data_IF_536671648070
#
_entry.id   IF_536671648070
#
_cell.length_a   1.000
_cell.length_b   1.000
_cell.length_c   1.000
_cell.angle_alpha   90.00
_cell.angle_beta   90.00
_cell.angle_gamma   90.00
#
_symmetry.space_group_name_H-M   'P 1'
#
loop_
_entity.id
_entity.type
_entity.pdbx_description
1 polymer ?
#
# COMPACT_ATOMS: atom_id res chain seq x y z
N UNK A 1 3.84 7.28 -13.36
CA UNK A 1 5.44 7.44 -13.08
C UNK A 1 5.75 6.51 -11.89
N UNK A 2 3.89 6.16 -11.15
CA UNK A 2 4.11 5.01 -10.46
C UNK A 2 4.55 3.56 -11.46
N UNK A 3 4.65 3.23 -12.22
CA UNK A 3 4.76 2.30 -13.47
C UNK A 3 6.30 2.01 -13.40
N UNK A 4 7.12 2.71 -12.88
CA UNK A 4 8.65 2.82 -13.32
C UNK A 4 9.31 2.30 -11.79
N UNK A 5 8.97 1.73 -10.54
CA UNK A 5 9.73 1.25 -9.41
C UNK A 5 9.12 -0.19 -9.46
N UNK A 6 7.56 -0.17 -9.44
CA UNK A 6 7.03 -1.49 -9.90
C UNK A 6 7.64 -1.99 -10.61
N UNK A 7 7.78 -1.67 -11.77
CA UNK A 7 8.75 -2.37 -12.98
C UNK A 7 10.40 -2.08 -12.30
N UNK A 8 11.00 -1.59 -11.62
CA UNK A 8 12.09 -1.91 -11.10
C UNK A 8 12.12 -3.19 -10.55
N UNK A 9 11.51 -3.01 -9.55
CA UNK A 9 11.69 -4.54 -8.95
C UNK A 9 11.68 -5.62 -9.75
N UNK A 10 10.48 -5.56 -10.72
CA UNK A 10 10.17 -6.56 -11.83
C UNK A 10 11.32 -6.91 -12.72
N UNK A 11 11.76 -5.39 -12.84
CA UNK A 11 12.98 -5.62 -13.68
C UNK A 11 14.03 -6.10 -12.90
N UNK A 12 14.69 -6.18 -11.80
CA UNK A 12 15.42 -6.43 -11.28
C UNK A 12 15.31 -7.95 -11.07
N UNK A 13 13.67 -8.64 -10.79
CA UNK A 13 13.58 -9.58 -10.79
C UNK A 13 13.73 -10.50 -12.19
N UNK A 14 13.39 -10.05 -13.39
CA UNK A 14 13.86 -10.24 -14.50
C UNK A 14 14.95 -10.40 -14.76
N UNK A 15 16.00 -9.73 -14.55
CA UNK A 15 17.72 -9.47 -14.32
C UNK A 15 18.24 -10.98 -13.57
N UNK A 16 17.62 -10.79 -12.39
CA UNK A 16 17.64 -12.14 -11.02
C UNK A 16 17.73 -13.17 -12.06
N UNK A 17 16.41 -13.45 -12.94
CA UNK A 17 15.75 -14.81 -13.59
C UNK A 17 16.84 -14.85 -14.86
N UNK A 18 17.02 -13.99 -15.33
CA UNK A 18 17.89 -13.86 -16.69
C UNK A 18 19.32 -14.65 -16.23
N UNK A 19 19.79 -13.64 -15.33
CA UNK A 19 21.33 -14.17 -14.35
C UNK A 19 21.38 -15.66 -14.23
N UNK A 20 20.57 -16.03 -13.26
CA UNK A 20 20.09 -17.52 -13.10
C UNK A 20 19.83 -18.49 -14.12
N UNK A 21 18.70 -18.13 -15.24
CA UNK A 21 18.83 -18.86 -16.51
C UNK A 21 20.15 -18.78 -17.15
N UNK A 22 20.85 -17.59 -17.12
CA UNK A 22 22.50 -17.96 -18.16
C UNK A 22 23.53 -18.66 -17.25
N UNK A 23 23.08 -18.59 -16.38
CA UNK A 23 24.67 -19.39 -15.12
C UNK A 23 23.76 -21.13 -15.22
N UNK A 24 22.59 -21.50 -15.42
CA UNK A 24 22.16 -22.53 -15.55
C UNK A 24 22.59 -23.19 -16.64
N UNK A 25 22.19 -22.40 -17.78
CA UNK A 25 23.13 -22.89 -18.63
C UNK A 25 24.00 -22.84 -18.59
N UNK A 26 25.43 -22.25 -18.62
CA UNK A 26 26.79 -22.52 -18.69
C UNK A 26 26.87 -23.59 -17.67
N UNK A 27 26.37 -24.18 -16.77
CA UNK A 27 26.43 -25.03 -15.22
C UNK A 27 26.30 -26.18 -16.40
N UNK A 28 25.12 -26.46 -17.15
CA UNK A 28 24.64 -27.57 -17.92
C UNK A 28 25.72 -27.88 -19.50
N UNK A 29 26.09 -26.84 -20.08
CA UNK A 29 27.22 -26.93 -20.76
C UNK A 29 28.26 -26.94 -20.70
N UNK A 30 29.23 -27.16 -19.58
CA UNK A 30 30.45 -26.96 -19.12
C UNK A 30 30.57 -28.28 -17.94
N UNK A 31 29.28 -28.83 -17.75
CA UNK A 31 29.44 -30.46 -17.16
C UNK A 31 30.23 -31.30 -17.96
N UNK A 32 30.72 -32.16 -17.51
CA UNK A 32 31.14 -32.90 -17.91
C UNK A 32 30.70 -34.64 -17.77
N UNK A 33 29.35 -34.03 -17.24
CA UNK A 33 28.47 -35.15 -16.93
C UNK A 33 27.80 -35.80 -18.38
N UNK A 34 27.43 -37.24 -18.64
CA UNK A 34 27.06 -37.93 -19.80
C UNK A 34 25.44 -37.59 -19.44
N UNK A 35 24.89 -36.56 -20.46
CA UNK A 35 23.82 -36.41 -21.04
C UNK A 35 23.34 -37.72 -21.37
N UNK A 36 21.59 -37.30 -20.91
CA UNK A 36 21.10 -38.41 -20.63
C UNK A 36 20.51 -38.89 -22.14
N UNK A 37 20.96 -40.31 -23.00
CA UNK A 37 20.38 -41.03 -23.88
C UNK A 37 19.77 -40.35 -24.59
N UNK A 38 18.43 -39.81 -24.26
CA UNK A 38 17.14 -39.08 -24.81
C UNK A 38 17.26 -37.72 -25.54
N UNK A 39 18.74 -36.98 -24.65
CA UNK A 39 18.84 -36.06 -25.03
C UNK A 39 19.48 -35.41 -26.48
N UNK A 40 20.61 -36.53 -26.46
CA UNK A 40 21.74 -36.85 -27.72
C UNK A 40 21.44 -36.71 -28.96
N UNK A 41 20.32 -36.57 -29.20
CA UNK A 41 19.81 -36.97 -30.93
C UNK A 41 19.12 -35.63 -30.69
N UNK A 42 18.96 -34.96 -30.22
CA UNK A 42 18.23 -33.53 -30.58
C UNK A 42 19.35 -32.46 -31.08
N UNK A 43 19.09 -31.41 -31.58
CA UNK A 43 19.83 -30.48 -31.66
C UNK A 43 20.80 -29.49 -31.04
N UNK A 44 19.83 -29.44 -29.99
CA UNK A 44 20.00 -28.83 -28.34
C UNK A 44 21.45 -29.88 -28.20
N UNK A 45 21.27 -31.00 -28.18
CA UNK A 45 22.13 -31.82 -27.34
C UNK A 45 23.95 -31.90 -28.74
N UNK A 46 24.09 -31.81 -29.81
CA UNK A 46 24.85 -31.23 -30.62
C UNK A 46 25.74 -30.15 -30.38
N UNK A 47 25.07 -28.70 -30.15
CA UNK A 47 25.44 -27.67 -29.75
C UNK A 47 26.53 -27.83 -27.93
N UNK A 48 26.24 -28.91 -27.51
CA UNK A 48 26.52 -29.40 -26.03
C UNK A 48 27.61 -29.64 -25.82
N UNK A 49 28.11 -31.20 -27.02
CA UNK A 49 29.03 -32.02 -26.91
C UNK A 49 30.11 -31.03 -28.10
N UNK A 50 29.89 -29.97 -28.62
CA UNK A 50 30.91 -29.17 -29.11
C UNK A 50 32.40 -28.95 -28.49
N UNK A 51 32.07 -28.53 -27.03
CA UNK A 51 33.42 -28.31 -26.29
C UNK A 51 33.31 -29.89 -24.96
N UNK A 52 33.93 -29.87 -25.39
CA UNK A 52 33.88 -31.48 -24.60
C UNK A 52 35.14 -31.63 -23.24
N UNK A 53 35.75 -30.35 -23.44
CA UNK A 53 36.73 -29.63 -22.85
C UNK A 53 35.99 -28.63 -21.86
N UNK A 54 35.26 -28.57 -21.22
CA UNK A 54 34.26 -27.17 -20.65
C UNK A 54 35.28 -27.26 -19.93
N UNK A 55 35.83 -25.93 -19.75
CA UNK A 55 37.09 -25.46 -18.81
C UNK A 55 36.34 -25.41 -17.68
N UNK A 56 36.86 -26.16 -16.63
CA UNK A 56 36.19 -26.35 -15.30
C UNK A 56 36.07 -25.05 -14.42
N UNK A 57 36.86 -24.07 -14.72
CA UNK A 57 36.33 -22.76 -14.37
C UNK A 57 35.29 -21.64 -14.75
N UNK A 58 34.64 -21.69 -16.18
CA UNK A 58 33.30 -21.78 -16.65
C UNK A 58 32.48 -22.47 -15.51
N UNK A 59 32.63 -23.81 -15.36
CA UNK A 59 31.51 -24.64 -14.51
C UNK A 59 31.45 -24.03 -12.66
N UNK A 60 32.69 -23.88 -12.17
CA UNK A 60 32.86 -23.38 -11.34
C UNK A 60 32.45 -21.97 -10.85
N UNK A 61 32.58 -20.92 -11.85
CA UNK A 61 32.39 -19.71 -12.15
C UNK A 61 30.63 -19.72 -12.03
N UNK A 62 29.91 -20.48 -12.83
CA UNK A 62 28.41 -20.40 -13.24
C UNK A 62 27.77 -20.92 -11.65
N UNK A 63 28.11 -22.08 -11.44
CA UNK A 63 27.94 -22.38 -9.60
C UNK A 63 27.86 -21.56 -8.68
N UNK A 64 29.45 -20.99 -8.82
CA UNK A 64 29.64 -19.97 -7.76
C UNK A 64 28.10 -18.79 -7.93
N UNK A 65 28.60 -18.05 -9.41
CA UNK A 65 26.94 -17.13 -9.06
C UNK A 65 25.78 -17.47 -8.99
N UNK A 66 25.28 -18.46 -9.17
CA UNK A 66 24.29 -19.08 -8.65
C UNK A 66 24.18 -19.71 -7.36
N UNK A 67 24.87 -19.91 -6.24
CA UNK A 67 25.27 -19.92 -4.62
C UNK A 67 24.66 -18.61 -4.89
N UNK A 68 25.73 -17.67 -4.74
CA UNK A 68 25.58 -16.14 -4.88
C UNK A 68 24.21 -15.69 -4.94
N UNK A 69 23.60 -15.52 -5.88
CA UNK A 69 22.44 -15.18 -6.02
C UNK A 69 21.00 -15.93 -5.69
N UNK A 70 21.13 -16.97 -5.27
CA UNK A 70 20.51 -17.44 -4.06
C UNK A 70 20.65 -17.39 -2.99
N UNK A 71 21.77 -17.38 -2.35
CA UNK A 71 21.97 -16.52 -1.02
C UNK A 71 21.67 -15.18 -1.00
N UNK A 72 22.01 -14.15 -1.90
CA UNK A 72 21.38 -13.06 -1.92
C UNK A 72 19.85 -12.82 -2.31
N UNK A 73 18.68 -13.75 -2.77
CA UNK A 73 17.47 -13.96 -2.86
C UNK A 73 17.30 -14.29 -1.47
N UNK A 74 17.69 -14.92 -1.19
CA UNK A 74 17.51 -15.68 0.49
C UNK A 74 17.73 -14.49 1.47
N UNK A 75 18.35 -13.99 1.86
CA UNK A 75 19.22 -13.53 2.75
C UNK A 75 18.59 -11.77 2.74
N UNK A 76 18.44 -11.19 1.46
CA UNK A 76 17.96 -9.69 1.12
C UNK A 76 16.98 -9.90 0.45
N UNK A 77 16.97 -10.07 -0.43
CA UNK A 77 15.18 -10.18 -1.21
C UNK A 77 14.17 -10.60 -0.49
N UNK A 78 13.86 -11.57 0.40
CA UNK A 78 12.93 -12.47 0.50
C UNK A 78 12.83 -11.65 1.79
N UNK A 79 13.60 -11.22 3.01
CA UNK A 79 12.78 -10.24 4.19
C UNK A 79 12.58 -9.28 3.77
N UNK A 80 13.17 -8.65 2.86
CA UNK A 80 13.16 -7.11 2.59
C UNK A 80 11.25 -7.13 2.11
N UNK A 81 10.70 -8.26 0.97
CA UNK A 81 9.70 -8.57 0.77
C UNK A 81 8.79 -8.64 1.86
N UNK A 82 8.80 -9.55 2.68
CA UNK A 82 8.23 -9.83 3.90
C UNK A 82 7.82 -8.68 4.96
N UNK A 83 9.22 -8.14 4.90
CA UNK A 83 9.01 -6.45 5.61
C UNK A 83 7.79 -5.60 5.12
N UNK A 84 8.08 -5.08 3.93
CA UNK A 84 7.44 -4.56 2.91
C UNK A 84 5.99 -5.10 2.75
N UNK A 85 5.20 -6.39 2.74
CA UNK A 85 4.07 -7.18 2.75
C UNK A 85 3.44 -7.22 4.17
N UNK A 86 4.09 -7.13 5.24
CA UNK A 86 3.70 -6.61 6.85
C UNK A 86 3.46 -5.40 7.08
N UNK A 87 4.25 -4.17 6.78
CA UNK A 87 3.77 -3.24 7.07
C UNK A 87 2.91 -2.18 6.19
N UNK A 88 2.53 -2.69 4.97
CA UNK A 88 1.36 -2.63 4.36
C UNK A 88 0.11 -3.18 4.56
N UNK A 89 0.36 -4.58 5.52
CA UNK A 89 -0.97 -4.87 5.80
C UNK A 89 -1.29 -4.41 7.40
N UNK A 90 -0.15 -4.16 8.05
CA UNK A 90 -0.09 -3.30 8.87
C UNK A 90 -1.16 -1.73 9.17
N UNK A 91 -0.27 -1.25 8.40
CA UNK A 91 -0.72 0.35 7.43
C UNK A 91 -2.68 0.30 7.02
N UNK A 92 -2.92 -0.75 6.43
CA UNK A 92 -4.12 -1.14 6.04
C UNK A 92 -5.19 -1.00 7.14
N UNK A 93 -4.77 -2.05 8.11
CA UNK A 93 -5.36 -2.14 9.30
C UNK A 93 -5.69 -1.25 10.28
N UNK A 94 -4.50 -0.37 10.30
CA UNK A 94 -4.68 1.50 10.96
C UNK A 94 -5.79 2.33 10.38
N UNK A 95 -5.50 2.08 8.95
CA UNK A 95 -6.06 3.18 8.26
C UNK A 95 -7.93 2.57 8.36
N UNK A 96 -8.13 1.53 8.08
CA UNK A 96 -9.45 1.21 8.34
C UNK A 96 -10.04 1.29 9.73
N UNK A 97 -8.98 1.13 11.02
CA UNK A 97 -9.35 1.24 12.40
C UNK A 97 -9.57 3.06 12.37
N UNK A 98 -8.31 4.02 11.66
CA UNK A 98 -9.18 5.31 11.93
C UNK A 98 -10.38 5.65 11.10
N UNK A 99 -10.42 5.16 9.78
CA UNK A 99 -11.91 5.02 9.68
C UNK A 99 -13.13 4.80 10.17
N UNK A 100 -12.96 3.61 10.66
CA UNK A 100 -14.27 3.36 11.78
C UNK A 100 -14.31 4.57 13.23
N UNK A 101 -13.07 4.79 13.75
CA UNK A 101 -13.25 5.56 14.69
C UNK A 101 -13.69 7.00 14.40
N UNK A 102 -13.50 7.67 13.19
CA UNK A 102 -13.92 8.57 12.68
C UNK A 102 -15.10 8.47 11.95
N UNK A 103 -15.87 7.32 11.82
CA UNK A 103 -17.16 7.02 11.57
C UNK A 103 -17.86 7.41 13.37
N UNK A 104 -17.25 6.54 14.04
CA UNK A 104 -17.82 6.70 15.29
C UNK A 104 -18.14 8.49 16.09
N UNK A 105 -17.06 8.80 15.66
CA UNK A 105 -17.18 10.73 16.14
C UNK A 105 -18.57 11.36 15.46
N UNK A 106 -18.48 11.22 13.86
CA UNK A 106 -19.44 12.03 13.09
C UNK A 106 -20.81 11.12 13.63
N UNK A 107 -21.05 9.81 13.77
CA UNK A 107 -22.12 9.45 14.45
C UNK A 107 -22.57 9.96 15.38
N UNK A 108 -21.73 9.91 16.30
CA UNK A 108 -21.80 10.25 18.19
C UNK A 108 -22.33 12.05 17.88
N UNK A 109 -21.64 12.86 16.99
CA UNK A 109 -21.71 14.18 17.32
C UNK A 109 -23.17 14.22 16.91
N UNK A 110 -24.14 13.29 16.33
CA UNK A 110 -25.36 13.95 15.90
C UNK A 110 -26.21 13.61 17.33
N UNK A 111 -25.79 13.03 18.16
CA UNK A 111 -26.02 13.10 19.71
C UNK A 111 -27.14 12.28 20.30
N UNK A 112 -27.41 11.15 19.28
CA UNK A 112 -28.65 10.43 19.06
C UNK A 112 -27.77 9.19 19.69
N UNK A 113 -28.11 8.55 20.34
CA UNK A 113 -27.97 6.63 20.55
C UNK A 113 -28.44 5.80 19.51
N UNK A 114 -27.12 5.12 18.74
CA UNK A 114 -27.49 4.51 17.55
C UNK A 114 -27.14 2.77 17.80
N UNK A 115 -27.29 1.85 17.10
CA UNK A 115 -27.51 0.61 17.10
C UNK A 115 -26.21 0.12 16.97
N UNK A 116 -25.81 -0.77 17.86
CA UNK A 116 -24.87 -1.11 18.29
C UNK A 116 -23.62 -1.85 16.68
N UNK A 117 -24.19 -1.97 15.28
CA UNK A 117 -23.73 -2.28 14.40
C UNK A 117 -23.69 -1.14 13.29
N UNK A 118 -24.32 -0.32 13.72
CA UNK A 118 -24.48 0.59 12.67
C UNK A 118 -23.13 1.45 12.19
N UNK A 119 -21.53 1.20 12.87
CA UNK A 119 -20.51 2.14 12.86
C UNK A 119 -20.38 0.82 11.58
N UNK A 120 -20.22 -0.54 12.20
CA UNK A 120 -19.88 -1.49 10.78
C UNK A 120 -20.62 -1.42 9.58
N UNK A 121 -21.81 -1.11 10.08
CA UNK A 121 -22.34 -1.18 8.36
C UNK A 121 -22.24 0.34 7.92
N UNK A 122 -21.93 1.15 8.45
CA UNK A 122 -21.45 2.59 7.34
C UNK A 122 -19.81 2.77 7.53
N UNK A 123 -18.83 1.78 7.85
CA UNK A 123 -17.59 1.29 6.92
C UNK A 123 -17.92 0.90 5.47
N UNK A 124 -18.81 0.29 4.95
CA UNK A 124 -19.21 0.19 3.71
C UNK A 124 -19.73 1.85 2.93
N UNK A 125 -18.92 2.16 2.12
CA UNK A 125 -18.63 3.59 1.04
C UNK A 125 -20.57 4.14 0.38
N UNK A 126 -21.07 3.10 0.54
CA UNK A 126 -22.38 3.05 0.03
C UNK A 126 -23.37 3.41 1.00
N UNK A 127 -23.26 2.45 2.04
CA UNK A 127 -23.85 2.61 3.10
C UNK A 127 -24.03 3.53 3.57
N UNK A 128 -22.86 4.47 3.75
CA UNK A 128 -22.10 5.68 4.83
C UNK A 128 -22.96 6.58 4.13
N UNK A 129 -23.30 7.06 2.70
CA UNK A 129 -23.69 8.12 1.76
C UNK A 129 -25.13 7.89 2.48
N UNK A 130 -25.84 6.95 1.95
CA UNK A 130 -26.94 6.54 2.31
C UNK A 130 -27.86 6.95 4.15
N UNK A 131 -27.06 6.59 4.51
CA UNK A 131 -27.00 7.03 5.92
C UNK A 131 -27.11 8.99 6.00
N UNK A 132 -25.73 9.08 5.55
CA UNK A 132 -25.74 10.89 5.83
C UNK A 132 -26.57 11.64 4.93
N UNK A 133 -26.49 11.46 3.88
CA UNK A 133 -27.72 11.67 2.93
C UNK A 133 -29.44 11.60 3.37
N UNK A 134 -29.30 10.94 4.04
CA UNK A 134 -31.34 10.79 4.79
C UNK A 134 -31.28 11.96 5.72
N UNK A 135 -32.36 12.76 4.97
CA UNK A 135 -33.28 13.81 5.96
C UNK A 135 -33.47 13.47 6.95
N UNK A 136 -32.95 14.67 8.42
CA UNK A 136 -33.74 14.51 9.63
C UNK A 136 -34.94 15.22 9.99
N UNK A 137 -34.69 17.05 9.01
CA UNK A 137 -35.87 17.51 8.68
C UNK A 137 -36.06 17.96 7.81
N UNK A 138 -36.91 18.68 7.13
CA UNK A 138 -37.30 19.18 6.41
C UNK A 138 -36.39 19.71 5.28
N UNK A 139 -35.15 20.70 6.05
CA UNK A 139 -34.18 21.33 5.70
C UNK A 139 -32.66 20.78 6.15
N UNK A 140 -32.80 19.95 6.69
CA UNK A 140 -30.95 19.35 7.50
C UNK A 140 -31.21 17.63 7.00
N UNK A 141 -30.41 17.39 5.94
CA UNK A 141 -28.98 16.49 6.40
C UNK A 141 -28.72 15.60 7.74
N UNK A 142 -28.57 14.26 8.22
CA UNK A 142 -27.87 13.90 9.30
C UNK A 142 -26.40 14.29 8.84
N UNK A 143 -25.79 14.57 7.34
CA UNK A 143 -24.75 15.14 7.17
C UNK A 143 -24.54 16.74 7.74
N UNK A 144 -25.80 17.78 7.66
CA UNK A 144 -25.60 18.89 7.79
C UNK A 144 -25.86 19.00 9.30
N UNK A 145 -26.55 18.01 10.15
CA UNK A 145 -26.41 17.93 11.78
C UNK A 145 -25.03 17.36 12.01
N UNK A 146 -24.84 16.91 11.38
CA UNK A 146 -23.32 16.34 12.32
C UNK A 146 -22.40 17.74 12.24
N UNK A 147 -22.44 18.83 10.94
CA UNK A 147 -21.66 19.96 10.72
C UNK A 147 -22.07 20.69 11.45
N UNK A 148 -22.96 20.63 11.96
CA UNK A 148 -23.71 21.66 13.16
C UNK A 148 -23.30 21.12 14.70
N UNK A 149 -23.54 20.23 14.83
CA UNK A 149 -22.85 19.88 15.98
C UNK A 149 -21.51 19.39 16.59
N UNK A 150 -20.82 19.07 15.79
CA UNK A 150 -19.83 18.90 16.24
C UNK A 150 -18.91 20.00 16.75
N UNK A 151 -18.34 19.58 18.06
CA UNK A 151 -17.71 20.42 18.76
C UNK A 151 -16.47 20.43 19.33
N UNK A 152 -15.87 21.17 20.54
CA UNK A 152 -14.47 20.85 20.76
C UNK A 152 -13.66 19.10 21.03
N UNK A 153 -14.88 18.45 21.50
CA UNK A 153 -14.51 17.50 22.38
C UNK A 153 -14.49 16.61 20.91
N UNK A 154 -15.34 16.60 19.90
CA UNK A 154 -15.56 15.65 18.39
C UNK A 154 -13.85 16.20 17.84
N UNK A 155 -13.78 17.62 18.17
CA UNK A 155 -12.24 17.84 17.66
C UNK A 155 -11.48 16.87 17.85
N UNK A 156 -11.35 17.52 19.24
CA UNK A 156 -10.22 16.35 20.56
C UNK A 156 -10.13 15.26 19.96
N UNK A 157 -11.04 14.52 20.26
CA UNK A 157 -11.05 13.04 19.49
C UNK A 157 -10.46 12.46 17.92
N UNK A 158 -11.16 13.66 17.14
CA UNK A 158 -10.66 13.54 15.61
C UNK A 158 -9.46 13.94 16.20
N UNK A 159 -8.41 15.05 16.33
CA UNK A 159 -7.22 14.95 16.62
C UNK A 159 -6.62 14.11 17.19
N UNK A 160 -6.33 13.27 17.68
CA UNK A 160 -6.14 11.86 18.38
C UNK A 160 -6.14 11.02 17.43
N UNK A 161 -7.23 10.98 16.28
CA UNK A 161 -7.02 9.69 15.56
C UNK A 161 -6.23 10.05 14.42
N UNK A 162 -5.90 11.45 14.17
CA UNK A 162 -5.39 11.70 12.98
C UNK A 162 -3.74 11.37 13.61
N UNK A 163 -3.26 11.79 14.62
CA UNK A 163 -2.36 11.46 15.35
C UNK A 163 -1.68 10.57 15.33
N UNK A 164 -2.84 9.62 15.53
CA UNK A 164 -2.30 7.96 15.46
C UNK A 164 -1.79 7.54 14.10
N UNK A 165 -2.96 7.69 12.65
CA UNK A 165 -2.55 7.46 12.02
C UNK A 165 -1.28 7.89 10.81
N UNK A 166 -0.97 9.51 11.48
CA UNK A 166 0.15 9.91 10.98
C UNK A 166 0.98 9.52 11.59
N UNK A 167 1.13 8.87 12.47
CA UNK A 167 3.06 8.59 13.70
C UNK A 167 2.91 6.78 13.20
N UNK A 168 1.95 6.12 12.54
CA UNK A 168 2.11 4.71 12.02
C UNK A 168 2.28 4.67 11.03
N UNK A 169 2.21 5.88 10.01
CA UNK A 169 2.65 6.30 8.69
C UNK A 169 4.01 6.53 8.95
N UNK A 170 4.42 7.65 9.66
CA UNK A 170 5.70 7.65 9.75
C UNK A 170 6.63 6.77 9.96
N UNK A 171 6.04 5.86 11.05
CA UNK A 171 6.68 4.96 11.30
C UNK A 171 7.20 3.90 10.27
N UNK A 172 6.05 3.72 9.11
CA UNK A 172 6.53 2.92 7.92
C UNK A 172 7.45 3.46 7.30
N UNK A 173 7.36 4.75 7.18
CA UNK A 173 7.99 5.65 5.71
C UNK A 173 9.79 5.54 6.34
N UNK A 174 9.69 5.48 7.80
CA UNK A 174 10.97 5.27 8.43
C UNK A 174 11.73 3.76 8.42
N UNK A 175 11.33 2.94 7.99
CA UNK A 175 11.45 1.76 8.49
C UNK A 175 11.06 0.54 6.99
N UNK A 176 10.51 1.34 5.62
CA UNK A 176 10.47 0.71 4.46
C UNK A 176 11.23 2.20 3.79
N UNK A 177 12.07 2.13 3.19
CA UNK A 177 12.90 3.40 2.25
C UNK A 177 11.80 2.98 1.01
N UNK A 178 10.99 4.50 1.54
CA UNK A 178 9.62 4.71 0.61
C UNK A 178 10.40 6.01 -0.55
N UNK A 179 11.36 5.77 -1.29
CA UNK A 179 11.36 6.72 -2.22
C UNK A 179 10.41 7.79 -3.06
N UNK A 180 9.00 7.15 -3.02
CA UNK A 180 7.70 7.71 -3.80
C UNK A 180 7.25 9.05 -3.43
N UNK A 181 7.45 9.86 -4.24
CA UNK A 181 7.17 11.63 -3.87
C UNK A 181 5.70 11.62 -3.51
N UNK A 182 5.47 10.81 -4.58
CA UNK A 182 3.70 10.69 -4.40
C UNK A 182 3.07 10.21 -2.86
N UNK A 183 3.93 8.96 -2.44
CA UNK A 183 3.33 8.73 -0.99
C UNK A 183 3.77 9.95 -0.04
N UNK A 184 5.04 10.82 -0.01
CA UNK A 184 5.44 11.84 0.47
C UNK A 184 4.16 12.90 0.32
N UNK A 185 3.73 13.57 -0.80
CA UNK A 185 2.83 14.05 -0.98
C UNK A 185 1.60 13.70 -0.58
N UNK A 186 1.00 12.75 -0.46
CA UNK A 186 0.13 12.23 0.38
C UNK A 186 0.12 12.38 2.09
N UNK A 187 1.57 11.56 2.38
CA UNK A 187 1.33 11.92 4.13
C UNK A 187 1.63 13.50 4.34
N UNK A 188 2.19 14.51 3.58
CA UNK A 188 2.18 15.83 3.87
C UNK A 188 1.34 16.30 3.96
N UNK A 189 -0.22 16.15 2.78
CA UNK A 189 -1.53 16.34 2.86
C UNK A 189 -2.26 15.99 4.23
N UNK A 190 -2.22 14.73 4.45
CA UNK A 190 -2.54 14.27 5.99
C UNK A 190 -1.70 14.77 6.84
N UNK A 191 -0.79 15.36 7.29
CA UNK A 191 -0.60 15.95 7.99
C UNK A 191 -0.97 17.71 7.97
N UNK A 192 -0.54 18.25 7.08
CA UNK A 192 -1.91 19.14 7.18
C UNK A 192 -3.20 19.49 7.39
N UNK A 193 -3.68 18.95 7.02
CA UNK A 193 -5.89 18.08 7.63
C UNK A 193 -5.35 17.99 8.88
N UNK A 194 -4.52 17.00 9.62
CA UNK A 194 -4.34 17.23 11.03
C UNK A 194 -3.57 18.30 11.71
N UNK A 195 -2.70 19.29 11.04
CA UNK A 195 -2.55 20.38 11.57
C UNK A 195 -4.13 21.36 11.54
N UNK A 196 -4.83 21.61 10.69
CA UNK A 196 -6.08 22.26 11.18
C UNK A 196 -7.06 21.70 11.84
N UNK A 197 -7.23 20.52 12.01
CA UNK A 197 -8.03 20.00 12.90
C UNK A 197 -7.14 20.62 14.74
N UNK A 198 -6.00 20.28 14.69
CA UNK A 198 -5.41 21.31 16.32
C UNK A 198 -5.34 22.63 16.30
N UNK A 199 -5.50 23.16 14.84
CA UNK A 199 -5.83 24.89 14.98
C UNK A 199 -6.89 25.19 14.99
N UNK A 200 -7.86 24.30 14.88
CA UNK A 200 -9.46 24.54 15.02
C UNK A 200 -9.55 25.36 16.33
N UNK A 201 -9.32 26.18 16.85
CA UNK A 201 -10.10 27.45 17.25
C UNK A 201 -10.16 28.26 16.32
N UNK A 202 -12.02 28.48 16.01
CA UNK A 202 -12.40 29.23 15.39
C UNK A 202 -12.95 29.75 13.81
N UNK A 203 -12.29 29.58 12.78
CA UNK A 203 -12.81 30.05 11.59
C UNK A 203 -13.43 28.74 10.89
N UNK A 204 -14.65 29.18 10.16
CA UNK A 204 -15.92 28.61 9.29
C UNK A 204 -15.39 27.81 8.33
N UNK A 205 -14.21 28.26 7.38
CA UNK A 205 -13.85 27.77 6.24
C UNK A 205 -12.75 27.00 6.49
N UNK A 206 -12.21 26.32 7.35
CA UNK A 206 -11.25 25.70 7.77
C UNK A 206 -12.16 24.49 8.38
N UNK A 207 -13.42 24.51 8.95
CA UNK A 207 -13.81 23.24 9.20
C UNK A 207 -14.97 22.95 7.82
N UNK A 208 -15.23 23.72 7.14
CA UNK A 208 -15.98 22.78 5.69
C UNK A 208 -14.42 21.95 5.27
N UNK A 209 -13.44 22.63 4.89
CA UNK A 209 -12.23 21.80 4.54
C UNK A 209 -11.70 20.27 5.16
N UNK A 210 -12.03 20.26 6.24
CA UNK A 210 -11.86 19.56 7.10
C UNK A 210 -13.41 18.38 6.57
N UNK A 211 -14.80 19.03 7.13
CA UNK A 211 -15.84 17.70 6.95
C UNK A 211 -15.65 17.46 5.13
N UNK A 212 -15.02 18.04 3.99
CA UNK A 212 -14.78 17.83 3.07
C UNK A 212 -14.33 16.76 2.80
N UNK A 213 -12.86 16.84 3.43
CA UNK A 213 -11.74 15.82 3.68
C UNK A 213 -12.57 14.40 4.41
N UNK A 214 -13.08 14.32 5.59
CA UNK A 214 -13.98 13.64 6.30
C UNK A 214 -14.91 12.78 5.06
N UNK A 215 -15.52 13.32 4.16
CA UNK A 215 -16.51 13.00 3.56
C UNK A 215 -16.19 12.60 2.59
N UNK A 216 -15.05 12.80 1.24
CA UNK A 216 -14.20 12.17 0.60
C UNK A 216 -13.56 10.96 1.00
N UNK A 217 -13.18 10.88 2.53
CA UNK A 217 -12.73 9.50 3.16
C UNK A 217 -13.20 8.07 3.11
N UNK A 218 -14.84 8.98 3.17
CA UNK A 218 -15.59 7.91 4.14
C UNK A 218 -16.63 7.36 2.80
N UNK A 219 -16.80 8.18 2.23
CA UNK A 219 -17.68 8.42 0.79
C UNK A 219 -16.92 7.23 -0.21
N UNK A 220 -15.22 7.89 -0.36
CA UNK A 220 -14.40 7.23 -1.32
C UNK A 220 -14.94 8.20 -2.71
N UNK A 221 -15.67 9.63 -2.54
CA UNK A 221 -15.56 10.96 -3.56
C UNK A 221 -14.50 11.48 -3.86
N UNK A 222 -13.98 11.37 -4.83
CA UNK A 222 -12.79 12.43 -5.38
C UNK A 222 -13.55 13.68 -6.50
N UNK A 223 -13.23 14.57 -5.89
CA UNK A 223 -13.48 15.98 -7.61
C UNK A 223 -13.12 15.41 -8.49
N UNK A 224 -12.23 14.75 -8.97
CA UNK A 224 -11.69 14.34 -10.33
C UNK A 224 -12.33 13.45 -10.53
N UNK A 225 -12.67 12.01 -10.00
CA UNK A 225 -12.93 11.06 -10.63
C UNK A 225 -14.50 10.45 -9.71
N UNK A 226 -14.98 11.26 -8.89
CA UNK A 226 -16.49 10.72 -8.77
C UNK A 226 -16.27 9.62 -6.89
N UNK A 227 -17.18 8.79 -7.30
CA UNK A 227 -17.23 7.71 -6.27
C UNK A 227 -16.60 6.22 -6.93
N UNK A 228 -15.88 6.27 -7.91
CA UNK A 228 -14.99 5.07 -8.60
C UNK A 228 -14.07 4.59 -8.19
N UNK A 229 -13.16 5.07 -7.54
CA UNK A 229 -12.02 4.71 -6.83
C UNK A 229 -11.77 4.50 -5.40
N UNK A 230 -10.37 3.53 -4.65
CA UNK A 230 -10.01 3.32 -3.66
C UNK A 230 -10.05 5.02 -2.90
N UNK A 231 -9.58 4.90 -1.63
CA UNK A 231 -9.36 6.40 -1.31
C UNK A 231 -8.16 6.39 -2.05
N UNK A 232 -7.42 7.77 -2.09
CA UNK A 232 -6.31 8.51 -2.34
C UNK A 232 -5.20 8.13 -1.47
N UNK A 233 -5.70 7.78 0.23
CA UNK A 233 -4.86 7.30 1.01
C UNK A 233 -4.58 5.89 1.06
N UNK A 234 -5.92 5.27 1.19
CA UNK A 234 -5.61 3.53 0.50
C UNK A 234 -4.61 3.18 -0.94
N UNK A 235 -5.18 4.74 -1.73
CA UNK A 235 -3.65 3.84 -2.66
C UNK A 235 -2.47 4.13 -2.66
N UNK A 236 -2.02 5.23 -1.71
CA UNK A 236 -0.86 5.72 -1.07
C UNK A 236 -0.31 4.24 -0.37
N UNK A 237 -0.89 3.67 0.31
CA UNK A 237 -0.66 2.99 1.11
C UNK A 237 -0.22 1.67 0.23
N UNK A 238 -1.26 0.95 -0.51
CA UNK A 238 -1.12 0.39 -1.55
C UNK A 238 0.31 0.05 -2.74
N UNK A 239 0.84 1.61 -2.73
CA UNK A 239 1.71 1.51 -3.50
C UNK A 239 3.27 1.18 -2.39
N UNK A 240 3.30 0.98 -1.12
CA UNK A 240 4.46 0.87 -0.61
C UNK A 240 4.50 -0.45 -0.69
#
# INVERSE_FOLDING_TARGET
>A
MIQDKTRRFFKIDVILVIIASISAFFMVKASDDYLPSSLNKTCIGRAILQFENGNQLIFNLAVGMLVGLFVYVLVSRLPERQKRIRIRNHLLRQYEAFRYETIRILVSAQGATYAGNLIEELMDKKSFRQYFETKVSESETRWSRVVNNFNDYCFRELSVEFDILISEILLAVHTIDIETEKVFSQINHIRHVSMYVKSLGQEYDDRKTLFRYLWSVNSGFSFEHGYAHPDIIEEAILAI
#
